data_IF_386450307544
#
_entry.id   IF_386450307544
#
_cell.length_a   1.000
_cell.length_b   1.000
_cell.length_c   1.000
_cell.angle_alpha   90.00
_cell.angle_beta   90.00
_cell.angle_gamma   90.00
#
_symmetry.space_group_name_H-M   'P 1'
#
loop_
_entity.id
_entity.type
_entity.pdbx_description
1 polymer ?
#
# COMPACT_ATOMS: atom_id res chain seq x y z
N UNK A 1 5.60 45.47 -32.25
CA UNK A 1 6.62 45.13 -31.26
C UNK A 1 5.83 44.92 -30.11
N UNK A 2 5.31 44.19 -29.00
CA UNK A 2 4.72 44.08 -27.82
C UNK A 2 5.17 42.90 -27.53
N UNK A 3 5.48 43.27 -26.46
CA UNK A 3 5.79 41.51 -25.35
C UNK A 3 4.93 41.15 -25.26
N UNK A 4 4.69 39.73 -25.21
CA UNK A 4 3.98 38.88 -24.15
C UNK A 4 4.07 38.97 -23.15
N UNK A 5 3.96 38.89 -21.83
CA UNK A 5 3.97 38.89 -20.36
C UNK A 5 3.36 37.33 -20.16
N UNK A 6 4.20 36.19 -19.88
CA UNK A 6 4.24 34.88 -19.39
C UNK A 6 4.29 35.15 -17.67
N UNK A 7 3.51 35.18 -17.51
CA UNK A 7 2.93 34.91 -16.10
C UNK A 7 3.30 33.73 -15.57
N UNK A 8 4.65 33.23 -15.05
CA UNK A 8 4.97 31.76 -14.60
C UNK A 8 4.54 31.84 -13.30
N UNK A 9 3.91 31.57 -13.01
CA UNK A 9 3.31 30.91 -11.50
C UNK A 9 3.97 29.58 -11.15
N UNK A 10 5.36 30.05 -10.15
CA UNK A 10 6.25 29.15 -9.41
C UNK A 10 5.19 28.18 -8.43
N UNK A 11 5.04 26.75 -8.66
CA UNK A 11 4.15 26.48 -7.83
C UNK A 11 5.05 25.84 -6.85
N UNK A 12 5.16 26.45 -5.98
CA UNK A 12 6.16 26.73 -4.44
C UNK A 12 5.50 25.25 -3.80
N UNK A 13 6.92 25.05 -3.93
CA UNK A 13 6.29 22.80 -3.31
C UNK A 13 6.43 23.16 -2.21
N UNK A 14 6.65 23.77 -1.43
CA UNK A 14 6.85 23.88 -0.05
C UNK A 14 5.41 24.34 0.75
N UNK A 15 4.09 24.78 -0.51
CA UNK A 15 2.51 24.68 0.29
C UNK A 15 1.71 23.31 0.16
N UNK A 16 2.44 22.26 -0.12
CA UNK A 16 2.03 21.21 -0.31
C UNK A 16 2.26 20.75 0.63
N UNK A 17 3.21 20.63 1.33
CA UNK A 17 3.26 20.14 3.13
C UNK A 17 2.01 20.97 3.67
N UNK A 18 1.28 19.98 4.42
CA UNK A 18 0.34 20.36 5.30
C UNK A 18 -1.84 19.91 5.30
N UNK A 19 -1.44 19.19 4.28
CA UNK A 19 -3.33 18.82 4.03
C UNK A 19 -3.13 17.62 5.08
N UNK A 20 -2.45 17.98 6.40
CA UNK A 20 -2.99 16.83 7.37
C UNK A 20 -4.72 16.87 7.01
N UNK A 21 -5.36 16.26 6.58
CA UNK A 21 -6.37 15.42 6.86
C UNK A 21 -6.59 14.42 8.09
N UNK A 22 -6.49 15.49 8.99
CA UNK A 22 -7.22 14.88 10.38
C UNK A 22 -8.56 14.21 9.89
N UNK A 23 -8.59 12.53 9.69
CA UNK A 23 -10.05 12.27 9.65
C UNK A 23 -10.32 11.58 11.09
N UNK A 24 -10.95 12.88 11.16
CA UNK A 24 -11.72 12.91 12.79
C UNK A 24 -12.72 11.15 12.90
N UNK A 25 -12.22 10.49 13.80
CA UNK A 25 -12.79 9.41 13.86
C UNK A 25 -14.52 9.28 14.15
N UNK A 26 -15.23 8.65 13.35
CA UNK A 26 -16.53 9.62 13.65
C UNK A 26 -16.98 9.02 15.38
N UNK A 27 -18.11 10.16 15.41
CA UNK A 27 -18.47 10.29 16.96
C UNK A 27 -18.56 8.75 17.28
N UNK A 28 -18.80 8.64 18.63
CA UNK A 28 -18.27 7.72 19.49
C UNK A 28 -17.69 5.70 19.53
N UNK A 29 -16.34 6.46 18.54
CA UNK A 29 -15.53 5.10 18.23
C UNK A 29 -14.94 4.28 19.32
N UNK A 30 -15.14 5.20 20.69
CA UNK A 30 -14.37 4.59 21.81
C UNK A 30 -15.58 3.42 21.98
N UNK A 31 -16.68 3.71 21.93
CA UNK A 31 -17.93 2.47 22.46
C UNK A 31 -17.48 1.36 21.29
N UNK A 32 -16.68 0.81 20.60
CA UNK A 32 -16.42 0.02 19.32
C UNK A 32 -15.52 -0.73 19.92
N UNK A 33 -14.66 -0.60 21.44
CA UNK A 33 -13.83 -1.40 22.15
C UNK A 33 -12.87 -1.57 21.61
N UNK A 34 -12.15 -1.35 20.40
CA UNK A 34 -11.33 -1.50 19.45
C UNK A 34 -9.80 -1.78 20.32
N UNK A 35 -9.17 -0.86 21.25
CA UNK A 35 -8.49 -0.39 22.36
C UNK A 35 -8.55 -1.53 22.89
N UNK A 36 -9.43 -1.95 23.92
CA UNK A 36 -9.59 -2.96 24.82
C UNK A 36 -9.23 -4.76 24.26
N UNK A 37 -9.94 -4.68 23.15
CA UNK A 37 -10.03 -6.07 22.36
C UNK A 37 -8.34 -6.15 22.08
N UNK A 38 -7.68 -5.40 21.68
CA UNK A 38 -6.31 -5.26 20.88
C UNK A 38 -5.41 -5.45 22.18
N UNK A 39 -5.85 -4.46 23.61
CA UNK A 39 -4.51 -4.80 24.72
C UNK A 39 -4.44 -6.29 25.28
N UNK A 40 -6.30 -6.50 24.89
CA UNK A 40 -6.14 -8.33 25.29
C UNK A 40 -6.01 -9.37 24.57
N UNK A 41 -5.90 -8.91 23.19
CA UNK A 41 -5.38 -10.09 22.25
C UNK A 41 -4.03 -10.14 21.64
N UNK A 42 -3.39 -9.27 21.60
CA UNK A 42 -1.99 -8.52 20.98
C UNK A 42 -0.99 -8.84 22.34
N UNK A 43 -1.17 -9.34 24.16
CA UNK A 43 -0.96 -9.35 24.86
C UNK A 43 0.50 -10.46 24.62
N UNK A 44 0.14 -11.30 23.72
CA UNK A 44 1.18 -12.13 23.12
C UNK A 44 2.43 -11.92 22.81
N UNK A 45 2.75 -10.09 22.51
CA UNK A 45 3.86 -9.68 22.17
C UNK A 45 4.66 -8.75 23.00
N UNK A 46 3.96 -8.73 24.33
CA UNK A 46 4.44 -8.22 25.17
C UNK A 46 5.35 -10.12 25.70
N UNK A 47 4.24 -10.37 26.68
CA UNK A 47 4.05 -12.04 27.19
C UNK A 47 5.64 -12.84 26.72
N UNK A 48 5.58 -12.78 25.31
CA UNK A 48 6.33 -13.88 24.71
C UNK A 48 7.46 -13.62 23.84
N UNK A 49 7.32 -12.34 23.32
CA UNK A 49 8.51 -11.55 22.58
C UNK A 49 9.10 -9.95 23.45
N UNK A 50 9.10 -9.93 24.33
CA UNK A 50 9.47 -8.62 25.05
C UNK A 50 8.70 -7.32 24.88
N UNK A 51 7.93 -7.37 23.89
CA UNK A 51 7.57 -5.80 23.32
C UNK A 51 7.00 -4.91 24.68
N UNK A 52 7.09 -4.11 24.54
CA UNK A 52 6.07 -2.60 25.20
C UNK A 52 5.00 -1.83 24.40
N UNK A 53 3.54 -1.57 25.40
CA UNK A 53 3.15 -0.93 24.47
C UNK A 53 3.24 0.25 25.24
N UNK A 54 3.96 1.40 23.79
CA UNK A 54 4.14 2.40 23.32
C UNK A 54 2.96 3.78 23.60
N UNK A 55 2.01 3.24 23.08
CA UNK A 55 1.21 4.23 22.77
C UNK A 55 -0.98 3.57 22.27
N UNK A 56 -1.35 4.13 22.91
CA UNK A 56 -2.88 3.48 22.84
C UNK A 56 -3.56 4.92 22.58
N UNK A 57 -4.81 4.37 21.95
CA UNK A 57 -5.52 5.40 21.26
C UNK A 57 -6.63 4.71 21.37
N UNK A 58 -7.92 5.16 20.72
CA UNK A 58 -9.61 4.84 20.58
C UNK A 58 -9.14 3.93 19.27
N UNK A 59 -8.29 4.19 18.51
CA UNK A 59 -8.31 3.43 16.98
C UNK A 59 -6.95 3.06 16.59
N UNK A 60 -6.27 3.38 17.94
CA UNK A 60 -4.47 2.72 17.42
C UNK A 60 -4.17 2.17 18.89
N UNK A 61 -2.93 1.14 18.54
CA UNK A 61 -2.15 0.97 19.55
C UNK A 61 -1.07 0.35 19.10
N UNK A 62 -0.05 0.81 19.49
CA UNK A 62 1.82 0.60 19.27
C UNK A 62 1.92 0.10 20.24
N UNK A 63 3.20 -1.13 19.59
CA UNK A 63 4.24 -2.11 20.22
C UNK A 63 5.26 -2.03 20.00
N UNK A 64 6.47 -2.18 20.97
CA UNK A 64 7.70 -1.57 20.39
C UNK A 64 8.48 -2.40 21.26
N UNK A 65 9.84 -3.12 20.41
CA UNK A 65 10.57 -4.15 21.04
C UNK A 65 11.64 -3.32 21.16
N UNK A 66 13.05 -4.12 21.08
CA UNK A 66 14.26 -2.75 20.79
C UNK A 66 14.52 -2.37 19.55
N UNK A 67 13.92 -3.23 18.78
CA UNK A 67 14.44 -3.34 16.96
C UNK A 67 13.09 -3.36 16.11
N UNK A 68 12.12 -3.43 16.83
CA UNK A 68 10.58 -4.07 15.92
C UNK A 68 9.83 -3.08 16.50
N UNK A 69 8.80 -2.58 15.72
CA UNK A 69 7.57 -1.84 16.24
C UNK A 69 6.11 -3.06 15.19
N UNK A 70 5.36 -2.54 16.07
CA UNK A 70 3.85 -3.34 15.56
C UNK A 70 2.92 -2.00 15.82
N UNK A 71 2.03 -1.70 15.29
CA UNK A 71 0.86 -1.02 14.83
C UNK A 71 -0.23 -1.79 14.66
N UNK A 72 -0.84 -1.55 15.34
CA UNK A 72 -2.41 -1.84 15.49
C UNK A 72 -3.52 -1.03 15.15
N UNK A 73 -4.46 -0.59 13.91
CA UNK A 73 -5.06 0.33 14.03
C UNK A 73 -6.78 -0.30 13.05
N UNK A 74 -7.54 0.36 13.63
CA UNK A 74 -8.79 0.49 13.57
C UNK A 74 -9.05 2.14 12.36
N UNK A 75 -9.00 1.85 11.42
CA UNK A 75 -9.09 2.93 10.48
C UNK A 75 -10.34 4.18 10.06
N UNK A 76 -9.77 5.56 10.67
CA UNK A 76 -10.61 6.31 11.14
C UNK A 76 -11.57 6.49 9.42
N UNK A 77 -11.82 6.58 8.63
CA UNK A 77 -12.56 7.04 7.49
C UNK A 77 -12.27 5.45 6.92
N UNK A 78 -12.26 4.52 7.10
CA UNK A 78 -12.58 3.07 6.04
C UNK A 78 -13.02 2.07 7.17
N UNK A 79 -12.91 2.06 8.34
CA UNK A 79 -12.88 1.18 9.47
C UNK A 79 -12.28 -0.10 9.42
N UNK A 80 -11.29 -0.05 8.20
CA UNK A 80 -10.45 -1.46 8.21
C UNK A 80 -9.55 -1.39 9.18
N UNK A 81 -9.46 -2.37 9.71
CA UNK A 81 -8.43 -3.53 10.62
C UNK A 81 -7.53 -3.79 10.16
N UNK A 82 -6.24 -3.26 10.90
CA UNK A 82 -5.06 -2.94 9.82
C UNK A 82 -4.06 -3.60 11.13
N UNK A 83 -2.77 -4.12 10.44
CA UNK A 83 -1.36 -3.94 11.27
C UNK A 83 -0.34 -3.55 10.06
N UNK A 84 0.46 -3.14 10.91
CA UNK A 84 1.62 -2.71 10.09
C UNK A 84 2.71 -3.12 10.83
N UNK A 85 3.87 -4.04 10.76
CA UNK A 85 5.04 -3.83 10.87
C UNK A 85 6.40 -3.44 10.37
N UNK A 86 7.62 -3.05 11.19
CA UNK A 86 8.91 -3.25 10.93
C UNK A 86 9.85 -2.58 11.65
N UNK A 87 11.31 -2.11 11.14
CA UNK A 87 11.83 -1.65 11.82
C UNK A 87 12.20 -0.56 12.62
N UNK A 88 12.37 -0.27 13.78
CA UNK A 88 12.49 0.91 14.67
C UNK A 88 13.34 1.43 13.65
N UNK A 89 13.66 2.75 13.09
CA UNK A 89 14.07 3.60 12.91
C UNK A 89 14.60 4.86 13.41
N UNK A 90 16.06 5.55 13.34
CA UNK A 90 16.17 6.76 14.15
C UNK A 90 14.88 7.78 14.78
N UNK A 91 13.94 7.72 13.39
CA UNK A 91 13.03 8.46 13.62
C UNK A 91 11.51 7.44 13.72
N UNK A 92 10.21 7.89 14.06
CA UNK A 92 8.81 8.00 13.07
C UNK A 92 8.83 7.82 12.23
N UNK A 93 8.75 8.99 11.00
CA UNK A 93 8.90 9.25 9.79
C UNK A 93 9.86 8.14 8.92
N UNK A 94 10.63 7.75 9.27
CA UNK A 94 11.83 6.82 8.33
C UNK A 94 11.69 5.38 8.48
N UNK A 95 10.51 5.49 9.24
CA UNK A 95 10.03 3.98 9.56
C UNK A 95 9.53 3.42 8.51
N UNK A 96 9.86 2.26 7.59
CA UNK A 96 9.41 1.42 6.75
C UNK A 96 8.31 0.48 7.50
N UNK A 97 7.17 -0.01 7.17
CA UNK A 97 6.02 -0.06 7.46
C UNK A 97 5.65 -1.16 6.31
N UNK A 98 5.29 -2.48 6.67
CA UNK A 98 4.83 -3.52 5.82
C UNK A 98 3.64 -4.14 6.62
N UNK A 99 2.33 -4.07 5.76
CA UNK A 99 0.70 -4.22 6.05
C UNK A 99 0.90 -6.21 6.14
N UNK A 100 0.08 -6.43 7.43
CA UNK A 100 -0.19 -7.87 7.43
C UNK A 100 -0.41 -8.46 6.17
N UNK A 101 -1.07 -7.90 5.36
CA UNK A 101 -1.54 -8.15 4.31
C UNK A 101 -0.75 -8.66 3.29
N UNK A 102 0.47 -7.49 3.24
CA UNK A 102 1.88 -7.48 2.58
C UNK A 102 2.75 -9.38 2.93
N UNK A 103 2.40 -9.63 4.50
CA UNK A 103 2.97 -10.47 4.90
C UNK A 103 2.58 -12.41 4.42
N UNK A 104 0.83 -11.73 4.59
CA UNK A 104 0.09 -12.93 4.02
C UNK A 104 0.59 -13.52 3.32
N UNK A 105 -0.27 -12.14 2.06
CA UNK A 105 0.01 -12.60 0.77
C UNK A 105 2.05 -12.93 0.45
N UNK A 106 2.78 -12.74 0.84
CA UNK A 106 4.43 -13.52 1.15
C UNK A 106 4.36 -14.72 1.28
N UNK A 107 3.83 -15.11 2.50
CA UNK A 107 3.74 -16.35 2.60
C UNK A 107 2.65 -17.63 2.13
N UNK A 108 2.14 -17.58 1.97
CA UNK A 108 0.90 -18.06 0.87
C UNK A 108 0.65 -17.53 -0.40
N UNK A 109 1.48 -16.92 -0.79
CA UNK A 109 1.19 -16.54 -2.20
C UNK A 109 -0.34 -16.49 -2.84
N UNK A 110 -1.57 -16.71 -1.74
CA UNK A 110 -2.87 -15.78 -1.93
C UNK A 110 -3.28 -14.68 -1.59
N UNK A 111 -3.78 -14.34 -2.59
CA UNK A 111 -4.60 -12.83 -2.13
C UNK A 111 -5.43 -12.79 -0.47
N UNK A 112 -4.91 -11.30 -0.15
CA UNK A 112 -5.70 -11.76 1.41
C UNK A 112 -6.42 -10.17 0.99
N UNK A 113 -7.51 -9.85 1.45
CA UNK A 113 -8.67 -8.86 1.97
C UNK A 113 -8.87 -8.35 3.96
N UNK A 114 -8.30 -7.44 3.98
CA UNK A 114 -8.54 -7.51 4.86
C UNK A 114 -9.46 -6.96 5.67
N UNK A 115 -9.92 -7.14 7.14
CA UNK A 115 -11.15 -6.85 7.78
C UNK A 115 -11.33 -5.62 7.75
N UNK A 116 -13.07 -5.47 8.09
CA UNK A 116 -13.56 -3.69 7.97
C UNK A 116 -14.80 -4.15 8.53
N UNK A 117 -15.40 -3.56 9.56
CA UNK A 117 -16.00 -3.06 10.63
C UNK A 117 -16.26 -1.53 11.23
N UNK A 118 -17.53 -1.49 11.18
CA UNK A 118 -18.28 -0.13 11.46
C UNK A 118 -18.93 -0.35 13.00
N UNK A 119 -18.91 -1.63 13.67
CA UNK A 119 -19.71 -2.30 15.23
C UNK A 119 -18.42 -3.11 16.23
N UNK A 120 -18.98 -2.73 17.14
CA UNK A 120 -18.50 -3.72 18.41
C UNK A 120 -18.65 -5.14 18.07
N UNK A 121 -19.30 -5.69 17.41
CA UNK A 121 -19.75 -6.98 17.55
C UNK A 121 -18.51 -7.74 16.56
N UNK A 122 -18.31 -6.90 15.34
CA UNK A 122 -17.21 -6.75 14.34
C UNK A 122 -15.90 -6.75 14.73
N UNK A 123 -15.42 -5.79 15.88
CA UNK A 123 -14.27 -5.60 16.70
C UNK A 123 -14.23 -6.97 17.32
N UNK A 124 -14.93 -7.15 18.34
CA UNK A 124 -14.66 -8.41 19.46
C UNK A 124 -14.41 -9.91 18.21
N UNK A 125 -14.90 -10.01 17.18
CA UNK A 125 -14.77 -11.04 16.40
C UNK A 125 -13.44 -11.09 15.53
N UNK A 126 -12.78 -9.79 14.75
CA UNK A 126 -11.88 -9.55 13.97
C UNK A 126 -11.09 -9.44 14.39
N UNK A 127 -10.46 -8.71 15.90
CA UNK A 127 -9.44 -8.53 16.47
C UNK A 127 -8.31 -10.05 16.74
N UNK A 128 -9.47 -10.92 17.61
CA UNK A 128 -9.07 -11.98 17.95
C UNK A 128 -8.16 -12.92 16.81
N UNK A 129 -8.96 -13.02 15.80
CA UNK A 129 -8.22 -13.36 14.29
C UNK A 129 -7.04 -13.34 13.91
N UNK A 130 -7.10 -11.75 13.53
CA UNK A 130 -6.20 -10.84 13.43
C UNK A 130 -4.97 -11.42 14.06
N UNK A 131 -4.75 -11.48 15.56
CA UNK A 131 -3.89 -11.88 16.35
C UNK A 131 -3.29 -13.45 15.97
N UNK A 132 -4.30 -13.91 15.57
CA UNK A 132 -3.91 -14.90 15.23
C UNK A 132 -3.06 -15.72 13.93
N UNK A 133 -3.80 -14.42 13.39
CA UNK A 133 -3.02 -14.73 11.45
C UNK A 133 -1.58 -13.97 12.11
N UNK A 134 -1.72 -12.62 12.73
CA UNK A 134 -0.21 -12.82 13.04
C UNK A 134 1.13 -13.57 13.79
N UNK A 135 0.53 -14.41 14.51
CA UNK A 135 0.98 -15.76 15.32
C UNK A 135 1.39 -16.67 14.86
N UNK A 136 0.71 -16.42 13.27
CA UNK A 136 0.28 -18.00 12.14
C UNK A 136 1.72 -16.97 11.29
N UNK A 137 1.91 -15.96 10.52
CA UNK A 137 2.59 -15.51 9.60
C UNK A 137 3.47 -14.58 10.09
N UNK A 138 3.32 -13.59 10.86
CA UNK A 138 4.17 -12.96 11.48
C UNK A 138 5.22 -12.88 12.24
N UNK A 139 5.74 -13.67 13.08
CA UNK A 139 6.67 -14.56 13.82
C UNK A 139 8.12 -13.95 12.84
N UNK A 140 8.67 -14.25 12.30
CA UNK A 140 9.74 -14.38 11.43
C UNK A 140 10.13 -12.30 12.13
N UNK A 141 9.27 -11.81 11.18
CA UNK A 141 8.76 -10.04 11.81
C UNK A 141 8.93 -9.79 12.57
N UNK A 142 8.14 -10.00 13.36
CA UNK A 142 8.32 -9.76 15.34
C UNK A 142 9.88 -10.03 15.59
N UNK A 143 10.30 -11.32 15.56
CA UNK A 143 11.72 -11.41 15.48
C UNK A 143 13.03 -10.62 15.63
N UNK A 144 12.12 -9.68 13.92
CA UNK A 144 13.52 -8.74 13.28
C UNK A 144 14.07 -10.10 12.52
N UNK A 145 13.55 -10.66 12.02
CA UNK A 145 14.48 -11.79 11.04
C UNK A 145 15.11 -10.58 9.68
N UNK A 146 16.41 -10.23 9.07
CA UNK A 146 16.75 -9.30 7.92
C UNK A 146 16.31 -10.21 6.89
N UNK A 147 16.76 -11.20 7.11
CA UNK A 147 16.24 -12.28 5.57
C UNK A 147 14.52 -12.14 5.70
N UNK A 148 13.83 -12.21 6.09
CA UNK A 148 12.24 -12.34 6.20
C UNK A 148 11.70 -10.69 5.92
N UNK A 149 12.20 -9.75 6.11
CA UNK A 149 12.62 -8.32 5.62
C UNK A 149 12.76 -8.02 4.31
N UNK A 150 13.90 -8.23 3.84
CA UNK A 150 14.33 -8.47 2.45
C UNK A 150 13.67 -9.20 1.36
N UNK A 151 13.00 -10.46 2.43
CA UNK A 151 11.55 -11.05 1.31
C UNK A 151 10.95 -9.69 0.97
N UNK A 152 10.16 -9.57 1.91
CA UNK A 152 8.89 -8.52 1.88
C UNK A 152 9.37 -7.12 1.46
N UNK A 153 10.47 -6.65 1.47
CA UNK A 153 11.14 -5.33 0.58
C UNK A 153 10.87 -6.06 -1.12
N UNK A 154 11.19 -6.71 -1.12
CA UNK A 154 11.41 -7.32 -3.22
C UNK A 154 9.93 -7.49 -3.15
N UNK A 155 8.82 -8.44 -2.23
CA UNK A 155 7.81 -8.64 -2.75
C UNK A 155 6.46 -7.36 -3.07
N UNK A 156 7.10 -6.69 -1.49
CA UNK A 156 5.95 -5.30 -1.91
C UNK A 156 6.78 -4.56 -2.72
N UNK A 157 7.95 -4.28 -3.39
CA UNK A 157 8.41 -3.14 -4.60
C UNK A 157 7.63 -3.99 -6.30
N UNK A 158 8.07 -5.15 -5.46
CA UNK A 158 7.21 -5.97 -7.39
C UNK A 158 5.87 -5.67 -6.92
N UNK A 159 5.11 -5.97 -6.10
CA UNK A 159 3.91 -5.74 -6.07
C UNK A 159 3.25 -4.02 -6.47
N UNK A 160 4.04 -3.48 -5.92
CA UNK A 160 3.70 -2.10 -6.12
C UNK A 160 4.01 -1.36 -7.47
N UNK A 161 5.29 -2.05 -8.20
CA UNK A 161 5.53 -1.69 -9.78
C UNK A 161 4.60 -2.13 -10.10
N UNK A 162 4.13 -3.54 -10.21
CA UNK A 162 3.08 -4.10 -11.05
C UNK A 162 1.45 -3.31 -11.05
N UNK A 163 1.55 -3.35 -9.98
CA UNK A 163 -0.09 -2.31 -9.64
C UNK A 163 0.09 -0.48 -10.04
N UNK A 164 1.39 -0.19 -10.25
CA UNK A 164 1.03 0.97 -11.22
C UNK A 164 1.68 1.17 -12.54
N UNK A 165 1.86 -0.53 -13.07
CA UNK A 165 2.01 -0.80 -14.66
C UNK A 165 0.58 -1.12 -15.17
N UNK A 166 -0.46 -1.90 -14.12
CA UNK A 166 -1.88 -2.30 -14.63
C UNK A 166 -2.19 -0.64 -14.35
N UNK A 167 -2.43 -0.17 -13.63
CA UNK A 167 -2.77 1.34 -13.95
C UNK A 167 -2.81 2.09 -14.88
N UNK A 168 -1.29 2.11 -15.01
CA UNK A 168 -1.08 3.33 -16.49
C UNK A 168 -1.76 2.47 -17.52
N UNK A 169 -1.45 0.99 -17.77
CA UNK A 169 -2.19 0.23 -18.46
C UNK A 169 -3.86 0.22 -19.14
N UNK A 170 -4.32 0.55 -17.80
CA UNK A 170 -5.79 0.48 -18.24
C UNK A 170 -6.35 2.06 -18.31
N UNK A 171 -5.25 3.26 -18.59
CA UNK A 171 -5.33 4.29 -19.16
C UNK A 171 -5.04 4.35 -20.70
N UNK A 172 -3.99 3.88 -20.75
CA UNK A 172 -3.61 3.35 -21.96
C UNK A 172 -4.04 2.56 -23.21
N UNK A 173 -4.35 1.62 -22.36
CA UNK A 173 -5.59 0.75 -23.38
C UNK A 173 -6.65 1.12 -24.43
N UNK A 174 -7.19 1.84 -24.07
CA UNK A 174 -8.34 2.73 -24.32
C UNK A 174 -8.40 3.50 -25.19
N UNK A 175 -7.22 3.93 -25.07
CA UNK A 175 -6.67 5.29 -25.96
C UNK A 175 -5.77 4.19 -27.34
N UNK A 176 -5.08 3.27 -27.08
CA UNK A 176 -4.33 2.83 -28.20
C UNK A 176 -5.35 2.21 -28.79
N UNK A 177 -6.47 1.39 -28.18
CA UNK A 177 -7.31 0.63 -29.29
C UNK A 177 -8.04 1.57 -29.87
N UNK A 178 -8.52 3.14 -30.18
CA UNK A 178 -8.48 3.86 -31.08
C UNK A 178 -7.54 4.27 -32.25
N UNK A 179 -6.36 4.43 -31.23
CA UNK A 179 -4.89 4.67 -32.49
C UNK A 179 -4.69 3.30 -33.29
N UNK A 180 -4.99 2.39 -33.14
CA UNK A 180 -4.94 0.74 -33.68
C UNK A 180 -6.15 1.21 -34.65
N UNK A 181 -7.18 1.45 -34.55
CA UNK A 181 -8.51 1.52 -35.07
C UNK A 181 -8.29 2.31 -36.06
N UNK A 182 -7.89 3.41 -36.33
CA UNK A 182 -7.05 4.48 -36.82
C UNK A 182 -6.46 4.54 -37.65
N UNK A 183 -5.25 3.32 -37.48
CA UNK A 183 -4.08 2.91 -37.95
C UNK A 183 -3.25 4.00 -38.03
N UNK A 184 -3.07 4.65 -37.02
CA UNK A 184 -2.34 5.86 -36.32
C UNK A 184 -1.36 4.77 -35.30
N UNK A 185 -0.09 4.07 -35.92
CA UNK A 185 0.85 3.46 -35.79
C UNK A 185 1.80 3.82 -34.81
N UNK A 186 2.07 5.41 -35.73
CA UNK A 186 3.12 6.46 -34.69
C UNK A 186 2.57 6.56 -33.24
N UNK A 187 1.16 7.11 -33.10
CA UNK A 187 0.50 7.62 -31.58
C UNK A 187 0.24 6.20 -30.81
N UNK A 188 -0.18 4.84 -31.47
CA UNK A 188 0.03 3.41 -30.65
C UNK A 188 1.40 3.29 -29.99
N UNK A 189 2.68 3.44 -30.56
CA UNK A 189 3.48 2.96 -30.24
C UNK A 189 3.96 3.62 -28.94
N UNK A 190 3.60 5.49 -29.51
CA UNK A 190 3.95 6.33 -28.53
C UNK A 190 3.49 6.09 -27.04
N UNK A 191 2.08 5.70 -27.13
CA UNK A 191 1.13 5.30 -26.11
C UNK A 191 1.70 4.38 -24.86
N UNK A 192 3.06 3.13 -25.68
CA UNK A 192 2.96 2.18 -24.83
C UNK A 192 4.59 2.24 -24.63
N UNK A 193 5.19 3.76 -24.79
CA UNK A 193 6.45 4.22 -24.71
C UNK A 193 6.98 3.88 -23.31
N UNK A 194 6.27 4.70 -22.66
CA UNK A 194 6.87 4.38 -21.20
C UNK A 194 6.41 3.50 -20.39
N UNK A 195 6.10 2.47 -21.05
CA UNK A 195 5.38 0.94 -20.09
C UNK A 195 6.75 -0.13 -20.40
N UNK A 196 7.43 -0.63 -18.95
CA UNK A 196 7.79 -1.81 -19.08
C UNK A 196 7.54 -3.03 -20.09
N UNK A 197 8.12 -3.44 -20.99
CA UNK A 197 7.93 -5.01 -22.06
C UNK A 197 7.64 -6.18 -21.19
N UNK A 198 7.48 -6.28 -20.06
CA UNK A 198 7.40 -7.34 -19.38
C UNK A 198 6.01 -7.05 -18.91
N UNK A 199 5.10 -6.03 -18.55
CA UNK A 199 4.04 -5.93 -18.23
C UNK A 199 3.28 -6.10 -19.33
N UNK A 200 3.48 -5.58 -20.73
CA UNK A 200 2.55 -6.26 -22.13
C UNK A 200 1.80 -7.39 -22.43
N UNK A 201 0.88 -7.52 -22.37
CA UNK A 201 0.11 -8.83 -23.41
C UNK A 201 0.96 -9.44 -24.45
N UNK A 202 1.06 -10.49 -24.92
CA UNK A 202 1.54 -11.01 -26.38
C UNK A 202 1.04 -10.21 -27.32
N UNK A 203 -0.37 -9.84 -26.92
CA UNK A 203 -0.77 -9.89 -28.20
C UNK A 203 -0.27 -8.07 -28.55
N UNK A 204 -0.59 -7.05 -27.24
CA UNK A 204 0.36 -6.24 -27.71
C UNK A 204 1.60 -5.79 -28.21
N UNK A 205 2.45 -6.96 -27.65
CA UNK A 205 3.61 -6.84 -27.72
C UNK A 205 3.58 -6.96 -29.84
N UNK A 206 2.82 -8.09 -30.44
CA UNK A 206 3.39 -8.34 -31.94
C UNK A 206 2.38 -6.99 -32.31
N UNK A 207 1.63 -6.47 -31.76
CA UNK A 207 0.58 -4.52 -32.08
C UNK A 207 1.67 -3.90 -32.65
N UNK A 208 2.95 -3.87 -31.45
CA UNK A 208 4.01 -2.78 -31.13
C UNK A 208 4.80 -2.64 -32.59
N UNK A 209 5.43 -4.36 -32.40
CA UNK A 209 6.04 -4.72 -33.49
C UNK A 209 5.43 -4.44 -35.11
N UNK A 210 4.03 -4.61 -35.05
CA UNK A 210 3.99 -4.41 -36.58
C UNK A 210 3.59 -3.05 -36.96
N UNK A 211 3.45 -2.10 -35.80
CA UNK A 211 3.24 -0.34 -35.77
C UNK A 211 4.79 -0.32 -36.02
N UNK A 212 5.75 -0.74 -35.26
CA UNK A 212 7.29 -0.14 -35.42
C UNK A 212 7.44 -0.51 -37.00
N UNK A 213 6.82 -1.12 -37.58
CA UNK A 213 7.34 -1.47 -38.84
C UNK A 213 6.72 -0.96 -40.46
N UNK A 214 5.42 -0.21 -39.82
CA UNK A 214 4.59 0.62 -40.33
C UNK A 214 4.83 2.19 -39.83
N UNK A 215 5.63 2.34 -39.01
CA UNK A 215 5.11 3.74 -38.45
C UNK A 215 5.38 5.30 -39.74
N UNK A 216 5.52 4.45 -41.17
CA UNK A 216 6.42 5.28 -42.09
C UNK A 216 5.27 5.26 -43.53
N UNK A 217 4.54 4.67 -42.99
CA UNK A 217 3.06 4.48 -44.71
C UNK A 217 1.99 5.52 -44.03
N UNK A 218 2.04 6.38 -44.49
CA UNK A 218 0.89 7.69 -44.59
C UNK A 218 1.70 8.21 -45.61
#
# INVERSE_FOLDING_TARGET
MTPLHIIGTHLDIRKVVLLLVLFEAGKNRYKLGFKDEVLKYFKFLINDYGFKCIETDITFVRYESRVVFVNVYHGRGSYELGLEIGFIGNSRTDEVKYSLKDIIELETNESFTPFQTSNAEGIKKFIPIMAELVTKYAIDAILGDELFYNRLDKFTTKNFNQYIANMNLASIRPKAAIAWKEKDYKRFVELYGAVAEKYLSQSEKKKIEYALNHRGHV
#
